data_IF_920425960261
#
_entry.id   IF_920425960261
#
_cell.length_a   1.000
_cell.length_b   1.000
_cell.length_c   1.000
_cell.angle_alpha   90.00
_cell.angle_beta   90.00
_cell.angle_gamma   90.00
#
_symmetry.space_group_name_H-M   'P 1'
#
loop_
_entity.id
_entity.type
_entity.pdbx_description
1 polymer ?
#
# COMPACT_ATOMS: atom_id res chain seq x y z
N UNK A 1 37.60 8.68 -1.08
CA UNK A 1 37.45 7.92 0.43
C UNK A 1 36.11 8.64 0.56
N UNK A 2 35.23 8.46 -0.10
CA UNK A 2 33.56 8.51 0.30
C UNK A 2 32.68 7.44 -0.05
N UNK A 3 32.97 6.27 -0.39
CA UNK A 3 32.69 5.23 -1.62
C UNK A 3 31.77 4.42 -0.27
N UNK A 4 32.00 4.28 1.10
CA UNK A 4 31.19 3.83 2.10
C UNK A 4 30.05 4.34 1.83
N UNK A 5 29.16 5.76 1.61
CA UNK A 5 27.81 6.25 1.24
C UNK A 5 26.88 5.49 0.46
N UNK A 6 27.55 4.37 -0.80
CA UNK A 6 26.53 3.50 -1.43
C UNK A 6 25.95 2.85 -1.10
N UNK A 7 26.23 1.95 -0.14
CA UNK A 7 25.38 1.39 0.73
C UNK A 7 24.54 1.64 1.48
N UNK A 8 24.31 3.16 2.02
CA UNK A 8 23.62 3.81 3.03
C UNK A 8 22.25 4.70 1.88
N UNK A 9 22.85 4.70 0.49
CA UNK A 9 21.58 5.82 -0.42
C UNK A 9 20.74 5.57 -0.15
N UNK A 10 19.38 4.34 0.40
CA UNK A 10 18.56 4.20 0.18
C UNK A 10 17.43 3.85 1.86
N UNK A 11 18.32 3.09 2.34
CA UNK A 11 17.36 2.39 3.53
C UNK A 11 17.79 3.19 4.62
N UNK A 12 18.79 3.70 5.45
CA UNK A 12 19.37 4.55 6.00
C UNK A 12 19.05 5.92 6.19
N UNK A 13 19.35 6.50 5.16
CA UNK A 13 18.61 8.10 5.43
C UNK A 13 17.73 8.15 5.35
N UNK A 14 16.66 7.31 4.68
CA UNK A 14 15.00 7.19 5.16
C UNK A 14 14.33 6.90 6.30
N UNK A 15 15.31 5.68 6.59
CA UNK A 15 15.02 5.52 7.89
C UNK A 15 15.84 7.48 9.28
N UNK A 16 16.38 7.50 9.08
CA UNK A 16 16.98 8.91 9.87
C UNK A 16 15.84 9.83 9.25
N UNK A 17 15.28 10.33 7.71
CA UNK A 17 14.43 11.06 7.64
C UNK A 17 12.79 11.27 8.44
N UNK A 18 12.41 9.56 7.94
CA UNK A 18 11.42 9.02 8.95
C UNK A 18 11.32 9.12 10.58
N UNK A 19 12.19 8.93 10.63
CA UNK A 19 12.78 8.97 12.24
C UNK A 19 12.77 10.76 12.57
N UNK A 20 13.28 11.66 12.48
CA UNK A 20 13.23 13.30 12.40
C UNK A 20 11.65 13.25 12.10
N UNK A 21 11.14 12.78 11.10
CA UNK A 21 9.57 13.35 10.57
C UNK A 21 8.84 12.48 12.24
N UNK A 22 8.92 11.30 12.17
CA UNK A 22 8.52 10.69 13.97
C UNK A 22 8.15 11.19 14.97
N UNK A 23 9.44 12.35 15.67
CA UNK A 23 9.62 13.04 16.57
C UNK A 23 8.74 14.74 16.53
N UNK A 24 8.78 15.06 15.30
CA UNK A 24 8.08 16.35 14.89
C UNK A 24 6.57 15.96 15.39
N UNK A 25 5.99 14.81 14.23
CA UNK A 25 4.94 14.69 14.39
C UNK A 25 4.47 13.73 14.98
N UNK A 26 4.95 12.96 15.66
CA UNK A 26 4.18 11.81 16.34
C UNK A 26 4.36 10.46 15.69
N UNK A 27 4.75 9.50 15.82
CA UNK A 27 4.04 7.94 15.99
C UNK A 27 2.40 8.29 15.42
N UNK A 28 2.06 8.68 15.74
CA UNK A 28 0.30 8.15 15.20
C UNK A 28 -0.75 9.15 14.75
N UNK A 29 0.81 10.36 14.17
CA UNK A 29 -0.04 11.14 12.58
C UNK A 29 0.15 10.29 11.50
N UNK A 30 1.25 10.06 11.11
CA UNK A 30 1.19 9.18 10.24
C UNK A 30 0.61 8.54 9.94
N UNK A 31 0.15 7.45 10.51
CA UNK A 31 -1.21 6.27 10.49
C UNK A 31 -2.43 6.85 9.99
N UNK A 32 -2.97 7.75 11.07
CA UNK A 32 -3.63 8.40 10.82
C UNK A 32 -4.09 9.59 9.72
N UNK A 33 -3.25 10.20 9.06
CA UNK A 33 -2.82 10.39 7.66
C UNK A 33 -3.01 9.60 6.78
N UNK A 34 -2.39 8.54 7.18
CA UNK A 34 -2.57 6.92 5.79
C UNK A 34 -3.58 6.61 5.43
N UNK A 35 -4.54 6.21 7.02
CA UNK A 35 -6.09 6.11 6.96
C UNK A 35 -6.76 6.80 6.32
N UNK A 36 -6.75 8.37 6.70
CA UNK A 36 -7.49 9.03 5.83
C UNK A 36 -7.16 9.37 4.02
N UNK A 37 -5.99 9.14 4.13
CA UNK A 37 -5.68 9.36 2.69
C UNK A 37 -6.09 7.75 1.93
N UNK A 38 -5.94 7.13 2.48
CA UNK A 38 -6.52 5.71 1.68
C UNK A 38 -7.91 5.51 1.70
N UNK A 39 -8.55 6.26 2.20
CA UNK A 39 -9.98 5.93 2.43
C UNK A 39 -10.42 7.19 1.13
N UNK A 40 -10.04 8.45 0.70
CA UNK A 40 -10.30 9.23 -0.31
C UNK A 40 -10.09 8.76 -1.71
N UNK A 41 -8.63 7.82 -1.59
CA UNK A 41 -7.83 7.28 -2.78
C UNK A 41 -9.22 6.40 -3.25
N UNK A 42 -9.98 5.56 -1.84
CA UNK A 42 -10.45 4.42 -2.58
C UNK A 42 -12.38 5.09 -2.97
N UNK A 43 -12.59 6.24 -2.35
CA UNK A 43 -14.05 6.83 -2.59
C UNK A 43 -13.85 7.39 -3.71
N UNK A 44 -12.75 8.02 -4.16
CA UNK A 44 -12.28 8.28 -5.37
C UNK A 44 -12.22 7.80 -6.59
N UNK A 45 -11.73 6.57 -6.27
CA UNK A 45 -11.80 5.20 -7.45
C UNK A 45 -13.31 4.64 -7.67
N UNK A 46 -14.20 4.71 -6.50
CA UNK A 46 -15.26 4.33 -6.54
C UNK A 46 -16.14 5.31 -7.13
N UNK A 47 -16.15 6.51 -7.02
CA UNK A 47 -16.88 7.54 -7.75
C UNK A 47 -16.25 7.55 -9.07
N UNK A 48 -15.09 7.42 -9.76
CA UNK A 48 -14.53 7.11 -11.23
C UNK A 48 -15.25 5.88 -11.97
N UNK A 49 -15.84 5.08 -11.35
CA UNK A 49 -15.83 3.46 -11.82
C UNK A 49 -17.16 4.06 -12.25
N UNK A 50 -18.20 4.84 -11.81
CA UNK A 50 -19.21 5.17 -11.63
C UNK A 50 -19.55 5.59 -13.17
N UNK A 51 -18.99 6.90 -13.62
CA UNK A 51 -18.57 7.22 -15.34
C UNK A 51 -18.80 5.81 -16.06
N UNK A 52 -20.10 6.44 -17.00
CA UNK A 52 -20.45 5.08 -17.62
C UNK A 52 -18.77 4.89 -19.06
N UNK A 53 -17.72 4.93 -18.57
CA UNK A 53 -16.90 4.43 -19.67
C UNK A 53 -17.29 2.53 -19.29
N UNK A 54 -18.31 2.05 -20.57
CA UNK A 54 -18.29 1.04 -20.24
C UNK A 54 -16.80 -0.16 -20.29
N UNK A 55 -16.42 -1.03 -19.69
CA UNK A 55 -16.04 -2.05 -19.43
C UNK A 55 -15.62 -3.09 -17.90
N UNK A 56 -15.91 -4.82 -17.94
CA UNK A 56 -16.35 -5.33 -17.33
C UNK A 56 -14.87 -5.39 -16.50
N UNK A 57 -14.54 -4.22 -15.66
CA UNK A 57 -13.00 -4.86 -14.82
C UNK A 57 -13.37 -5.70 -13.56
N UNK A 58 -13.59 -7.06 -14.27
CA UNK A 58 -13.15 -8.18 -12.99
C UNK A 58 -11.56 -8.04 -12.49
N UNK A 59 -11.37 -7.70 -11.12
CA UNK A 59 -10.20 -7.07 -10.40
C UNK A 59 -10.17 -7.95 -9.69
N UNK A 60 -10.37 -9.43 -9.09
CA UNK A 60 -9.40 -10.13 -8.28
C UNK A 60 -9.32 -9.67 -6.80
N UNK A 61 -9.96 -10.08 -6.04
CA UNK A 61 -9.42 -10.59 -4.51
C UNK A 61 -8.90 -11.70 -4.31
N UNK A 62 -7.37 -12.01 -4.69
CA UNK A 62 -6.72 -12.90 -4.46
C UNK A 62 -5.07 -12.90 -3.93
N UNK A 63 -5.40 -12.83 -2.04
CA UNK A 63 -4.61 -13.65 -1.84
C UNK A 63 -5.60 -13.97 -0.15
N UNK A 64 -5.87 -15.27 -0.34
CA UNK A 64 -6.44 -16.21 1.18
C UNK A 64 -6.18 -17.83 0.47
N UNK A 65 -5.63 -18.17 0.27
CA UNK A 65 -5.96 -20.04 0.21
C UNK A 65 -6.96 -20.16 0.68
N UNK A 66 -7.70 -21.24 0.27
CA UNK A 66 -8.64 -22.29 0.54
C UNK A 66 -9.05 -22.76 -0.44
N UNK A 67 -8.38 -23.76 -1.11
CA UNK A 67 -9.23 -24.97 -2.25
C UNK A 67 -8.57 -26.43 -2.23
N UNK A 68 -8.02 -26.83 -1.20
CA UNK A 68 -7.69 -28.04 -1.31
C UNK A 68 -8.99 -29.26 -0.90
N UNK A 69 -10.02 -28.98 -1.85
CA UNK A 69 -10.94 -30.47 -1.83
C UNK A 69 -11.11 -30.93 -3.16
N UNK A 70 -10.44 -31.81 -3.62
CA UNK A 70 -10.87 -32.45 -5.27
C UNK A 70 -11.81 -33.67 -4.98
N UNK A 71 -13.22 -33.36 -5.27
CA UNK A 71 -13.97 -34.49 -5.41
C UNK A 71 -13.75 -34.87 -6.93
N UNK A 72 -12.64 -36.15 -6.77
CA UNK A 72 -12.58 -36.62 -7.99
C UNK A 72 -13.55 -38.09 -8.34
N UNK A 73 -14.63 -37.72 -9.12
CA UNK A 73 -15.84 -38.70 -9.15
C UNK A 73 -15.02 -39.51 -10.21
N UNK A 74 -15.13 -41.15 -9.99
CA UNK A 74 -14.88 -42.39 -10.62
C UNK A 74 -15.95 -43.07 -11.14
#
# INVERSE_FOLDING_TARGET
MYTSGLLFLGGQEVLIIVLIVLVLFGGKKIPELMRGMGRGIREFKEGQKETPTEEPQNTTSTTTTNEANKPQDN
#
